data_IF_561409634604
#
_entry.id   IF_561409634604
#
_cell.length_a   1.000
_cell.length_b   1.000
_cell.length_c   1.000
_cell.angle_alpha   90.00
_cell.angle_beta   90.00
_cell.angle_gamma   90.00
#
_symmetry.space_group_name_H-M   'P 1'
#
loop_
_entity.id
_entity.type
_entity.pdbx_description
1 polymer ?
#
# COMPACT_ATOMS: atom_id res chain seq x y z
N UNK A 1 -34.48 2.78 30.68
CA UNK A 1 -34.66 1.53 29.30
C UNK A 1 -33.82 0.16 29.29
N UNK A 2 -33.86 -0.55 29.43
CA UNK A 2 -33.04 -2.03 29.55
C UNK A 2 -31.85 -2.09 28.39
N UNK A 3 -31.29 -2.00 28.96
CA UNK A 3 -29.82 -2.42 28.06
C UNK A 3 -29.88 -3.41 26.95
N UNK A 4 -29.95 -3.96 25.68
CA UNK A 4 -30.16 -5.01 25.00
C UNK A 4 -29.38 -6.23 25.65
N UNK A 5 -29.79 -7.19 25.77
CA UNK A 5 -29.04 -8.76 26.03
C UNK A 5 -27.88 -9.25 25.36
N UNK A 6 -27.89 -8.37 24.20
CA UNK A 6 -26.61 -9.11 23.50
C UNK A 6 -25.63 -7.75 23.33
N UNK A 7 -24.28 -6.94 23.48
CA UNK A 7 -23.81 -6.45 23.19
C UNK A 7 -23.03 -7.20 21.96
N UNK A 8 -23.28 -6.56 20.69
CA UNK A 8 -22.26 -6.91 19.29
C UNK A 8 -21.06 -7.11 19.73
N UNK A 9 -20.65 -8.83 19.44
CA UNK A 9 -19.22 -8.91 19.85
C UNK A 9 -18.40 -8.33 19.17
N UNK A 10 -17.19 -7.74 20.17
CA UNK A 10 -16.31 -6.79 19.76
C UNK A 10 -16.12 -7.93 18.20
N UNK A 11 -15.78 -7.35 17.27
CA UNK A 11 -14.84 -7.76 15.88
C UNK A 11 -13.64 -8.34 16.98
N UNK A 12 -13.20 -9.24 16.57
CA UNK A 12 -11.54 -9.60 17.12
C UNK A 12 -10.94 -8.16 16.07
N UNK A 13 -9.32 -7.56 16.71
CA UNK A 13 -8.94 -6.27 15.78
C UNK A 13 -8.42 -7.26 14.89
N UNK A 14 -8.72 -7.85 13.55
CA UNK A 14 -8.10 -7.88 12.35
C UNK A 14 -6.33 -7.31 12.01
N UNK A 15 -5.25 -8.18 12.79
CA UNK A 15 -4.24 -7.65 12.71
C UNK A 15 -3.57 -8.20 11.18
N UNK A 16 -3.25 -6.92 10.84
CA UNK A 16 -3.28 -6.55 9.03
C UNK A 16 -1.40 -7.86 9.13
N UNK A 17 -1.53 -7.97 7.48
CA UNK A 17 -0.11 -9.08 7.56
C UNK A 17 0.68 -8.11 6.95
N UNK A 18 2.11 -7.71 7.26
CA UNK A 18 3.21 -7.10 7.17
C UNK A 18 3.98 -7.57 6.19
N UNK A 19 4.11 -7.65 5.05
CA UNK A 19 4.89 -8.14 3.50
C UNK A 19 6.34 -8.20 3.67
N UNK A 20 7.01 -9.18 4.14
CA UNK A 20 8.83 -8.69 4.00
C UNK A 20 9.20 -8.44 2.30
N UNK A 21 10.36 -7.92 2.36
CA UNK A 21 11.27 -7.25 1.25
C UNK A 21 11.17 -8.53 -0.04
N UNK A 22 11.45 -9.85 0.53
CA UNK A 22 11.77 -10.81 -0.39
C UNK A 22 10.28 -11.02 -1.35
N UNK A 23 9.06 -11.07 0.35
CA UNK A 23 7.62 -11.12 -0.06
C UNK A 23 7.69 -10.40 -1.35
N UNK A 24 7.46 -9.05 -1.24
CA UNK A 24 7.19 -8.44 -2.15
C UNK A 24 7.79 -8.39 -3.57
N UNK A 25 8.85 -8.78 -3.64
CA UNK A 25 9.90 -9.10 -4.87
C UNK A 25 9.10 -10.64 -5.39
N UNK A 26 8.80 -11.42 -4.68
CA UNK A 26 8.23 -12.39 -5.02
C UNK A 26 6.96 -12.00 -5.70
N UNK A 27 6.28 -11.14 -5.01
CA UNK A 27 4.64 -10.89 -5.42
C UNK A 27 4.34 -9.78 -6.93
N UNK A 28 5.26 -9.59 -6.93
CA UNK A 28 5.92 -8.35 -8.14
C UNK A 28 6.14 -8.77 -9.68
N UNK A 29 7.21 -10.00 -8.89
CA UNK A 29 7.58 -11.36 -9.83
C UNK A 29 6.26 -12.08 -10.45
N UNK A 30 5.45 -12.42 -9.39
CA UNK A 30 4.45 -13.31 -10.32
C UNK A 30 3.43 -12.54 -10.37
N UNK A 31 3.37 -11.45 -10.27
CA UNK A 31 2.14 -10.58 -11.02
C UNK A 31 2.65 -10.30 -13.00
N UNK A 32 3.61 -10.87 -13.10
CA UNK A 32 4.13 -10.82 -14.56
C UNK A 32 4.08 -12.09 -14.97
N UNK A 33 4.68 -13.03 -14.34
CA UNK A 33 4.48 -14.28 -14.94
C UNK A 33 3.44 -15.20 -14.71
N UNK A 34 1.96 -15.18 -13.69
CA UNK A 34 1.40 -15.60 -13.60
C UNK A 34 -0.15 -14.92 -14.11
N UNK A 35 -0.42 -15.97 -15.07
CA UNK A 35 -1.63 -14.99 -16.03
C UNK A 35 -2.64 -16.73 -16.05
N UNK A 36 -3.88 -16.20 -15.82
CA UNK A 36 -5.08 -17.33 -15.82
C UNK A 36 -4.98 -17.33 -17.43
N UNK A 37 -5.92 -18.53 -17.62
CA UNK A 37 -6.26 -18.54 -18.87
C UNK A 37 -7.26 -17.43 -19.40
N UNK A 38 -7.83 -16.76 -20.34
CA UNK A 38 -8.69 -15.62 -20.56
C UNK A 38 -8.79 -14.46 -19.37
N UNK A 39 -7.40 -14.02 -18.86
CA UNK A 39 -7.05 -13.20 -17.77
C UNK A 39 -7.48 -11.49 -18.94
N UNK A 40 -8.16 -10.68 -18.30
CA UNK A 40 -8.60 -9.69 -18.70
C UNK A 40 -7.59 -8.28 -18.31
N UNK A 41 -7.00 -8.79 -17.51
CA UNK A 41 -5.57 -7.85 -16.56
C UNK A 41 -4.29 -7.66 -17.58
N UNK A 42 -3.57 -6.99 -17.81
CA UNK A 42 -2.69 -7.04 -18.32
C UNK A 42 -1.33 -7.35 -17.22
N UNK A 43 -0.20 -8.13 -17.07
CA UNK A 43 0.51 -8.08 -16.30
C UNK A 43 1.11 -7.00 -15.79
N UNK A 44 1.56 -6.08 -16.41
CA UNK A 44 1.86 -4.72 -16.43
C UNK A 44 0.97 -3.89 -15.57
N UNK A 45 -0.15 -4.22 -15.98
CA UNK A 45 -1.55 -3.47 -14.97
C UNK A 45 -0.96 -3.77 -13.86
N UNK A 46 -1.59 -5.26 -13.37
CA UNK A 46 -1.55 -5.89 -12.33
C UNK A 46 -0.35 -5.44 -11.59
N UNK A 47 1.04 -5.65 -11.97
CA UNK A 47 1.93 -5.22 -11.31
C UNK A 47 2.05 -3.85 -11.24
N UNK A 48 1.86 -2.85 -11.56
CA UNK A 48 1.41 -1.47 -11.09
C UNK A 48 0.71 -1.34 -10.64
N UNK A 49 -0.02 -2.07 -10.49
CA UNK A 49 -1.24 -1.94 -9.59
C UNK A 49 -0.90 -2.23 -7.83
N UNK A 50 -0.09 -3.05 -7.68
CA UNK A 50 0.61 -3.56 -6.88
C UNK A 50 2.09 -2.84 -5.76
N UNK A 51 2.20 -2.39 -6.96
CA UNK A 51 3.62 -1.52 -6.43
C UNK A 51 3.09 -0.07 -5.83
N UNK A 52 1.87 0.53 -7.08
CA UNK A 52 1.29 2.39 -6.08
C UNK A 52 0.59 1.62 -5.32
N UNK A 53 -0.06 0.78 -4.98
CA UNK A 53 -0.57 0.62 -3.60
C UNK A 53 0.12 -0.10 -2.47
N UNK A 54 1.62 -0.39 -2.62
CA UNK A 54 2.96 -0.84 -1.71
C UNK A 54 3.38 0.60 -1.77
N UNK A 55 4.40 1.48 -2.36
CA UNK A 55 5.41 2.53 -2.73
C UNK A 55 4.21 3.62 -2.46
N UNK A 56 3.24 3.89 -2.34
CA UNK A 56 2.63 5.34 -2.13
C UNK A 56 1.39 4.66 -1.01
N UNK A 57 1.43 3.73 -1.05
CA UNK A 57 0.48 3.78 0.22
C UNK A 57 -1.03 3.92 0.47
N UNK A 58 -1.34 3.99 -1.14
CA UNK A 58 -2.45 4.00 -1.47
C UNK A 58 -3.91 2.92 -1.20
N UNK A 59 -4.67 3.26 -1.31
CA UNK A 59 -6.29 2.40 -1.42
C UNK A 59 -6.67 2.07 -2.38
N UNK A 60 -6.90 0.78 -2.44
CA UNK A 60 -7.08 -0.17 -3.91
C UNK A 60 -8.08 1.10 -4.81
N UNK A 61 -8.97 1.03 -4.40
CA UNK A 61 -9.94 2.17 -4.58
C UNK A 61 -9.43 3.18 -5.44
N UNK A 62 -8.11 3.98 -4.41
CA UNK A 62 -7.77 5.10 -4.87
C UNK A 62 -6.91 4.65 -6.15
N UNK A 63 -5.76 3.69 -6.14
CA UNK A 63 -5.00 3.16 -6.99
C UNK A 63 -5.95 2.96 -8.27
N UNK A 64 -7.74 2.39 -8.22
CA UNK A 64 -8.02 1.69 -9.62
C UNK A 64 -8.76 3.63 -9.70
N UNK A 65 -8.93 4.17 -9.10
CA UNK A 65 -9.81 5.04 -9.43
C UNK A 65 -8.81 6.33 -10.25
N UNK A 66 -7.58 6.21 -10.47
CA UNK A 66 -6.31 7.27 -11.21
C UNK A 66 -6.72 7.00 -12.55
N UNK A 67 -6.20 9.13 -12.94
CA UNK A 67 -6.40 8.95 -14.29
C UNK A 67 -4.73 9.53 -14.60
N UNK A 68 -4.69 9.80 -15.95
CA UNK A 68 -3.35 10.22 -16.57
C UNK A 68 -3.22 11.59 -16.15
N UNK A 69 -4.24 12.52 -16.03
CA UNK A 69 -3.78 13.95 -15.61
C UNK A 69 -3.59 14.06 -13.92
N UNK A 70 -3.67 13.02 -13.05
CA UNK A 70 -3.95 12.91 -11.82
C UNK A 70 -2.17 12.78 -11.48
N UNK A 71 -1.26 12.40 -12.59
CA UNK A 71 0.37 11.91 -12.27
C UNK A 71 0.89 13.31 -12.77
N UNK A 72 1.65 14.40 -11.82
CA UNK A 72 2.50 14.73 -12.48
C UNK A 72 3.84 14.38 -12.00
N UNK A 73 4.66 14.42 -13.31
CA UNK A 73 5.71 13.34 -13.19
C UNK A 73 7.05 14.59 -13.00
N UNK A 74 7.04 15.93 -13.57
CA UNK A 74 8.43 16.79 -13.46
C UNK A 74 7.95 16.69 -11.79
N UNK A 75 7.17 17.05 -10.96
CA UNK A 75 7.16 17.44 -9.49
C UNK A 75 6.90 16.22 -8.70
N UNK A 76 7.05 15.00 -8.90
CA UNK A 76 6.75 13.86 -8.55
C UNK A 76 5.83 13.58 -7.69
N UNK A 77 4.41 13.71 -7.78
CA UNK A 77 3.41 13.62 -7.14
C UNK A 77 2.29 12.89 -7.43
N UNK A 78 1.24 12.54 -7.17
CA UNK A 78 -0.27 11.77 -7.59
C UNK A 78 -0.93 12.94 -6.62
N UNK A 79 -2.19 13.38 -7.53
CA UNK A 79 -3.22 13.57 -7.02
C UNK A 79 -3.98 12.66 -6.99
N UNK A 80 -4.63 12.05 -5.32
CA UNK A 80 -5.96 11.58 -5.42
C UNK A 80 -7.06 12.18 -5.33
N UNK A 81 -7.79 12.58 -5.81
CA UNK A 81 -9.07 12.95 -6.03
C UNK A 81 -10.15 12.41 -5.18
N UNK A 82 -11.17 13.04 -4.72
CA UNK A 82 -12.37 12.71 -3.85
C UNK A 82 -12.46 11.24 -3.60
N UNK A 83 -11.09 10.72 -2.36
CA UNK A 83 -10.77 9.66 -1.67
C UNK A 83 -12.48 9.18 -0.47
N UNK A 84 -11.92 8.39 0.23
CA UNK A 84 -13.11 8.76 1.49
C UNK A 84 -13.82 10.02 2.25
N UNK A 85 -14.48 10.28 2.21
CA UNK A 85 -15.44 11.67 2.56
C UNK A 85 -14.85 12.90 2.15
N UNK A 86 -14.95 12.88 0.43
CA UNK A 86 -14.71 14.01 -0.44
C UNK A 86 -13.21 14.36 -0.55
N UNK A 87 -12.35 13.94 0.45
CA UNK A 87 -11.10 14.72 0.91
C UNK A 87 -9.73 14.22 -0.71
N UNK A 88 -9.36 15.56 -1.39
CA UNK A 88 -8.31 15.28 -2.11
C UNK A 88 -7.13 15.37 -1.14
N UNK A 89 -6.14 15.02 -1.78
CA UNK A 89 -4.86 15.13 -1.25
C UNK A 89 -3.60 15.14 -2.58
N UNK A 90 -2.20 15.37 -2.09
CA UNK A 90 -1.23 14.91 -2.96
C UNK A 90 -0.12 14.17 -2.16
N UNK A 91 0.30 13.22 -2.91
CA UNK A 91 0.34 11.96 -2.47
C UNK A 91 2.25 12.26 -3.48
N UNK A 92 3.29 13.07 -2.51
CA UNK A 92 4.92 12.28 -3.24
C UNK A 92 5.26 11.54 -3.44
N UNK A 93 6.10 10.71 -4.36
CA UNK A 93 7.12 9.99 -4.31
C UNK A 93 8.67 10.44 -4.87
N UNK A 94 9.34 9.79 -5.06
CA UNK A 94 11.01 9.41 -5.09
C UNK A 94 11.29 9.29 -6.43
N UNK A 95 12.36 9.55 -7.02
CA UNK A 95 12.54 9.32 -8.64
C UNK A 95 12.55 8.35 -8.94
N UNK A 96 12.86 7.10 -8.39
CA UNK A 96 12.93 5.96 -8.19
C UNK A 96 11.22 4.96 -8.90
N UNK A 97 10.26 5.42 -8.26
CA UNK A 97 8.91 5.44 -8.43
C UNK A 97 8.26 6.22 -9.36
N UNK A 98 9.04 7.63 -9.66
CA UNK A 98 8.68 7.78 -11.12
C UNK A 98 9.30 7.01 -12.27
N UNK A 99 10.55 6.96 -12.70
CA UNK A 99 11.06 6.00 -13.35
C UNK A 99 9.93 4.22 -14.02
N UNK A 100 9.51 4.02 -12.58
CA UNK A 100 8.56 3.11 -12.94
C UNK A 100 6.93 3.27 -13.66
N UNK A 101 6.79 4.65 -13.19
CA UNK A 101 5.45 5.10 -13.63
C UNK A 101 5.59 5.24 -15.16
N UNK A 102 6.29 6.02 -15.61
CA UNK A 102 7.08 6.50 -16.69
C UNK A 102 7.22 4.99 -17.69
N UNK A 103 8.06 4.16 -17.08
CA UNK A 103 8.11 2.79 -17.93
C UNK A 103 6.43 2.17 -18.09
N UNK A 104 5.95 2.29 -17.47
CA UNK A 104 4.52 2.06 -16.94
C UNK A 104 3.90 2.70 -18.32
N UNK A 105 3.85 4.01 -18.38
CA UNK A 105 3.29 4.66 -19.61
C UNK A 105 3.70 4.64 -20.80
N UNK A 106 5.09 4.38 -21.03
CA UNK A 106 5.25 4.15 -22.24
C UNK A 106 5.05 2.62 -22.65
N UNK A 107 4.93 1.84 -21.77
CA UNK A 107 4.31 0.51 -22.02
C UNK A 107 2.65 0.89 -22.65
N UNK A 108 2.28 1.29 -21.95
CA UNK A 108 1.08 1.60 -22.31
C UNK A 108 0.58 2.73 -23.75
N UNK A 109 1.15 3.20 -23.34
CA UNK A 109 1.24 4.07 -25.54
C UNK A 109 1.84 2.81 -26.03
N UNK A 110 2.46 1.86 -26.14
CA UNK A 110 2.79 1.12 -26.97
C UNK A 110 1.98 -0.46 -27.17
N UNK A 111 1.29 -0.18 -26.19
CA UNK A 111 0.05 -1.07 -25.98
C UNK A 111 -1.49 -0.85 -27.17
N UNK A 112 -1.43 0.66 -27.07
CA UNK A 112 -2.35 1.18 -28.16
C UNK A 112 -3.07 1.99 -26.93
N UNK A 113 -3.41 1.68 -25.59
CA UNK A 113 -4.55 2.12 -25.21
C UNK A 113 -4.26 4.00 -24.49
N UNK A 114 -5.51 4.18 -24.84
CA UNK A 114 -6.30 5.13 -24.73
C UNK A 114 -5.28 6.31 -24.11
N UNK A 115 -4.61 7.49 -24.23
CA UNK A 115 -3.59 8.14 -23.13
C UNK A 115 -4.35 9.78 -23.09
N UNK A 116 -5.80 10.05 -23.49
CA UNK A 116 -6.14 11.24 -23.25
C UNK A 116 -6.07 11.44 -21.39
N UNK A 117 -6.18 12.86 -21.45
CA UNK A 117 -5.67 13.11 -19.61
C UNK A 117 -6.92 12.52 -18.56
N UNK A 118 -8.13 12.48 -19.57
CA UNK A 118 -9.29 12.22 -18.48
C UNK A 118 -9.67 10.47 -18.71
N UNK A 119 -8.41 9.67 -19.51
CA UNK A 119 -8.32 8.24 -19.11
C UNK A 119 -7.77 7.56 -18.24
N UNK A 120 -8.66 6.79 -17.70
CA UNK A 120 -8.25 5.70 -16.20
C UNK A 120 -6.70 5.18 -16.65
N UNK A 121 -6.00 5.06 -15.69
CA UNK A 121 -4.39 4.67 -15.40
C UNK A 121 -4.24 3.26 -15.88
N UNK A 122 -5.50 2.71 -15.45
CA UNK A 122 -5.53 0.88 -15.58
C UNK A 122 -6.65 0.84 -16.39
N UNK A 123 -6.93 0.03 -17.90
CA UNK A 123 -7.81 -0.55 -18.64
C UNK A 123 -7.51 -1.86 -18.36
N UNK A 124 -8.64 -2.35 -19.05
CA UNK A 124 -8.32 -3.98 -19.30
C UNK A 124 -7.65 -4.21 -20.84
N UNK A 125 -7.52 -5.42 -21.04
CA UNK A 125 -7.29 -6.06 -22.51
C UNK A 125 -8.91 -5.36 -23.62
N UNK A 126 -9.01 -4.80 -22.97
CA UNK A 126 -10.45 -4.14 -24.36
C UNK A 126 -10.45 -2.86 -24.69
N UNK A 127 -9.32 -2.09 -23.03
CA UNK A 127 -9.65 -1.08 -23.01
C UNK A 127 -10.81 -0.42 -22.29
N UNK A 128 -11.44 -1.11 -21.65
CA UNK A 128 -12.37 -0.95 -20.48
C UNK A 128 -11.78 -0.21 -19.15
N UNK A 129 -12.83 -0.29 -18.18
CA UNK A 129 -12.46 -0.06 -16.78
C UNK A 129 -12.36 -1.49 -15.95
N UNK A 130 -11.40 -1.30 -15.62
CA UNK A 130 -11.16 -3.11 -14.79
C UNK A 130 -12.35 -2.59 -13.52
N UNK A 131 -13.33 -3.83 -13.05
CA UNK A 131 -13.98 -3.96 -12.07
C UNK A 131 -12.97 -4.01 -10.79
N UNK A 132 -12.92 -3.41 -10.02
CA UNK A 132 -11.80 -4.32 -8.30
C UNK A 132 -11.77 -5.12 -7.79
N UNK A 133 -13.24 -6.08 -7.91
CA UNK A 133 -13.24 -7.55 -7.84
C UNK A 133 -12.54 -8.58 -8.63
N UNK A 134 -11.90 -8.13 -9.87
CA UNK A 134 -11.69 -8.74 -10.89
C UNK A 134 -10.32 -8.28 -10.54
N UNK A 135 -9.23 -7.61 -10.18
CA UNK A 135 -8.16 -6.86 -9.72
C UNK A 135 -7.98 -8.05 -8.45
N UNK A 136 -9.10 -7.93 -7.13
CA UNK A 136 -8.53 -8.94 -5.92
C UNK A 136 -8.90 -10.35 -6.14
N UNK A 137 -9.62 -10.88 -7.02
CA UNK A 137 -9.36 -12.25 -7.42
C UNK A 137 -8.11 -12.62 -8.41
N UNK A 138 -7.74 -11.91 -9.07
CA UNK A 138 -6.60 -11.77 -9.73
C UNK A 138 -5.26 -11.84 -8.19
N UNK A 139 -5.30 -10.62 -7.12
CA UNK A 139 -4.70 -10.81 -6.50
C UNK A 139 -4.47 -11.97 -5.71
N UNK A 140 -5.39 -12.54 -5.26
CA UNK A 140 -5.65 -13.99 -4.65
C UNK A 140 -4.60 -15.31 -5.19
N UNK A 141 -4.76 -15.03 -6.48
CA UNK A 141 -4.26 -16.27 -7.78
C UNK A 141 -2.42 -15.86 -7.24
N UNK A 142 -2.25 -14.72 -7.67
CA UNK A 142 -1.07 -14.13 -7.75
C UNK A 142 -0.19 -14.13 -6.44
N UNK A 143 -0.95 -14.45 -5.54
CA UNK A 143 -0.63 -14.20 -4.06
C UNK A 143 -0.29 -16.03 -3.88
N UNK A 144 -0.81 -16.58 -4.30
CA UNK A 144 -1.01 -18.31 -4.16
C UNK A 144 0.43 -18.19 -5.19
N UNK A 145 0.52 -18.18 -5.93
CA UNK A 145 1.42 -18.02 -6.86
C UNK A 145 2.99 -17.95 -5.96
N UNK A 146 2.56 -16.57 -5.57
CA UNK A 146 4.41 -16.40 -4.56
C UNK A 146 4.26 -17.32 -3.83
N UNK A 147 4.00 -18.31 -3.44
CA UNK A 147 3.98 -19.11 -2.22
C UNK A 147 3.85 -17.70 -0.57
N UNK A 148 2.47 -17.18 -0.80
CA UNK A 148 2.58 -15.95 0.36
C UNK A 148 1.25 -16.62 1.28
N UNK A 149 1.52 -16.91 2.36
CA UNK A 149 0.20 -17.04 3.17
C UNK A 149 0.63 -17.15 4.52
N UNK A 150 -0.57 -16.75 5.21
CA UNK A 150 -0.17 -16.82 6.77
C UNK A 150 -0.08 -17.92 7.49
N UNK A 151 0.85 -18.24 8.43
CA UNK A 151 0.78 -19.33 9.27
C UNK A 151 0.05 -19.12 10.98
N UNK A 152 -0.16 -17.90 10.75
CA UNK A 152 -0.66 -17.96 12.30
C UNK A 152 -2.09 -18.12 12.02
N UNK A 153 -2.45 -17.90 13.50
CA UNK A 153 -4.35 -18.59 14.00
C UNK A 153 -5.16 -17.35 13.14
N UNK A 154 -4.81 -16.38 11.95
CA UNK A 154 -5.74 -15.34 11.43
C UNK A 154 -6.62 -16.18 10.42
N UNK A 155 -7.76 -15.55 10.51
CA UNK A 155 -9.16 -15.84 9.58
C UNK A 155 -8.98 -15.50 8.16
N UNK A 156 -7.96 -14.70 8.49
CA UNK A 156 -7.48 -14.41 6.72
C UNK A 156 -6.21 -14.38 6.15
N UNK A 157 -6.36 -14.58 4.96
CA UNK A 157 -5.03 -14.50 4.14
C UNK A 157 -4.42 -13.52 4.25
N UNK A 158 -3.50 -13.36 3.43
CA UNK A 158 -2.58 -12.06 3.42
C UNK A 158 -3.50 -10.81 1.86
N UNK A 159 -3.65 -10.03 1.94
CA UNK A 159 -5.27 -9.25 0.93
C UNK A 159 -4.21 -8.21 0.65
N UNK A 160 -4.55 -7.77 -0.64
CA UNK A 160 -3.87 -6.83 -1.10
C UNK A 160 -3.88 -5.47 -0.75
N UNK A 161 -4.83 -4.92 0.48
CA UNK A 161 -5.20 -3.52 1.14
C UNK A 161 -4.00 -3.82 2.02
N UNK A 162 -3.19 -4.77 2.57
CA UNK A 162 -2.11 -5.46 3.67
C UNK A 162 -0.86 -4.53 3.35
N UNK A 163 -0.89 -4.45 1.56
CA UNK A 163 0.46 -3.97 0.91
C UNK A 163 0.05 -2.57 1.06
N UNK A 164 -0.81 -1.33 1.41
CA UNK A 164 -0.72 -0.37 2.91
C UNK A 164 -0.19 -0.25 3.85
N UNK A 165 -0.61 -1.23 4.95
CA UNK A 165 -0.05 -1.71 5.87
C UNK A 165 1.41 -1.77 6.26
N UNK A 166 1.69 -2.36 5.29
CA UNK A 166 3.33 -3.05 4.70
C UNK A 166 3.71 -1.20 4.75
N UNK A 167 3.35 -0.94 3.57
CA UNK A 167 3.88 0.50 3.66
C UNK A 167 4.07 2.13 4.40
N UNK A 168 3.06 1.59 5.21
CA UNK A 168 3.04 2.41 6.52
C UNK A 168 4.27 2.16 7.57
N UNK A 169 4.00 0.38 7.79
CA UNK A 169 5.56 0.11 8.79
C UNK A 169 6.70 -0.54 8.31
N UNK A 170 6.96 -0.23 7.34
CA UNK A 170 8.44 0.03 6.45
C UNK A 170 8.87 1.52 6.71
N UNK A 171 7.73 2.17 6.43
CA UNK A 171 8.09 3.82 6.23
C UNK A 171 8.37 4.22 7.65
N UNK A 172 8.04 3.67 9.21
CA UNK A 172 8.06 4.07 10.40
C UNK A 172 9.04 3.39 10.47
N UNK A 173 9.81 2.16 10.46
CA UNK A 173 10.63 1.12 10.55
C UNK A 173 12.13 1.84 10.03
N UNK A 174 11.67 2.74 8.66
CA UNK A 174 12.88 3.77 8.34
C UNK A 174 13.24 4.76 8.92
N UNK A 175 12.50 5.29 9.27
CA UNK A 175 12.45 6.66 10.26
C UNK A 175 12.98 6.67 12.05
N UNK A 176 12.70 5.10 12.41
CA UNK A 176 13.49 5.15 13.60
C UNK A 176 15.08 4.57 12.86
N UNK A 177 15.18 3.74 12.15
CA UNK A 177 16.58 3.70 11.90
C UNK A 177 17.48 4.95 11.44
N UNK A 178 16.43 5.63 11.12
CA UNK A 178 17.42 6.77 10.73
C UNK A 178 17.37 7.71 11.59
N UNK A 179 16.85 7.64 12.45
CA UNK A 179 17.08 8.30 14.08
C UNK A 179 16.32 9.25 14.19
N UNK A 180 15.23 9.51 13.10
CA UNK A 180 14.12 10.61 12.97
C UNK A 180 13.31 10.01 14.06
N UNK A 181 12.44 11.73 14.52
CA UNK A 181 11.73 11.91 15.15
C UNK A 181 9.99 11.39 14.96
N UNK A 182 9.85 10.28 15.18
CA UNK A 182 8.45 9.50 14.49
C UNK A 182 6.98 10.30 15.14
N UNK A 183 7.44 10.90 16.53
CA UNK A 183 6.36 11.64 17.08
C UNK A 183 6.24 12.40 16.22
N UNK A 184 6.69 13.05 15.98
CA UNK A 184 6.53 14.83 14.97
C UNK A 184 6.19 13.78 13.86
N UNK A 185 6.67 13.27 13.17
CA UNK A 185 6.22 12.62 11.44
C UNK A 185 5.08 11.40 11.58
N UNK A 186 4.71 11.20 12.46
CA UNK A 186 3.55 10.49 12.64
C UNK A 186 2.01 11.04 12.14
N UNK A 187 1.54 12.15 12.59
CA UNK A 187 0.80 12.94 11.73
C UNK A 187 0.81 13.21 10.69
N UNK A 188 2.22 14.09 9.88
CA UNK A 188 2.60 13.80 8.22
C UNK A 188 2.50 12.71 7.55
N UNK A 189 2.88 11.35 8.19
CA UNK A 189 2.42 9.85 7.85
C UNK A 189 0.61 9.33 7.56
N UNK A 190 0.03 10.05 8.92
CA UNK A 190 -1.55 10.17 8.99
C UNK A 190 -2.08 10.89 7.74
N UNK A 191 -1.52 12.35 7.45
CA UNK A 191 -1.96 13.18 6.48
C UNK A 191 -1.92 12.38 4.91
N UNK A 192 -0.45 11.84 4.64
CA UNK A 192 -0.43 11.51 3.52
C UNK A 192 -1.27 10.05 2.99
N UNK A 193 -1.17 9.58 4.41
CA UNK A 193 -2.14 8.44 3.91
C UNK A 193 -3.77 8.84 3.99
N UNK A 194 -4.16 9.84 4.23
CA UNK A 194 -5.79 10.05 4.70
C UNK A 194 -6.31 9.63 5.57
N UNK A 195 -5.54 9.08 6.44
CA UNK A 195 -6.56 9.13 7.36
C UNK A 195 -7.33 10.03 8.31
N UNK A 196 -8.89 9.72 8.51
CA UNK A 196 -9.16 10.82 9.49
C UNK A 196 -9.25 10.93 11.20
N UNK A 197 -8.80 10.34 11.81
CA UNK A 197 -7.70 10.15 12.77
C UNK A 197 -6.56 9.54 12.80
N UNK A 198 -5.54 9.95 14.03
CA UNK A 198 -3.70 9.43 14.17
C UNK A 198 -4.12 8.51 14.79
N UNK A 199 -5.22 7.99 15.54
CA UNK A 199 -5.51 6.88 16.14
C UNK A 199 -5.25 5.46 15.14
N UNK A 200 -5.81 5.79 13.79
CA UNK A 200 -5.54 4.77 12.43
C UNK A 200 -4.01 4.86 12.11
N UNK A 201 -3.44 5.47 12.18
CA UNK A 201 -2.24 5.46 12.44
C UNK A 201 -0.83 5.53 13.24
N UNK A 202 -1.41 5.86 14.31
CA UNK A 202 -0.71 4.78 15.92
C UNK A 202 -1.04 3.24 15.88
N UNK A 203 -1.15 2.67 15.21
CA UNK A 203 -1.57 1.17 15.68
C UNK A 203 -0.38 0.71 14.78
N UNK A 204 0.19 1.41 13.73
CA UNK A 204 1.01 0.48 12.88
C UNK A 204 2.40 0.54 13.90
N UNK A 205 2.68 1.73 15.01
CA UNK A 205 3.43 1.74 16.21
C UNK A 205 3.84 0.27 16.58
N UNK A 206 2.61 -0.33 17.02
CA UNK A 206 2.60 -2.03 17.93
C UNK A 206 2.51 -3.23 16.91
N UNK A 207 2.89 -2.95 15.69
CA UNK A 207 2.39 -4.15 14.78
C UNK A 207 3.37 -5.32 14.37
N UNK A 208 5.24 -4.82 14.77
CA UNK A 208 6.00 -5.10 14.46
C UNK A 208 7.15 -5.25 15.30
N UNK A 209 7.29 -6.94 15.27
CA UNK A 209 8.93 -7.43 16.32
C UNK A 209 10.24 -6.23 16.42
N UNK A 210 10.20 -5.75 14.41
CA UNK A 210 10.96 -5.21 14.00
C UNK A 210 10.91 -3.51 14.43
N UNK A 211 9.67 -3.37 14.37
CA UNK A 211 9.49 -1.73 14.88
C UNK A 211 10.27 -1.89 16.41
N UNK A 212 9.39 -2.89 17.29
CA UNK A 212 9.97 -3.40 19.08
C UNK A 212 11.25 -3.05 18.96
N UNK A 213 11.97 -3.64 18.36
CA UNK A 213 13.50 -3.88 18.40
C UNK A 213 14.69 -2.85 18.25
N UNK A 214 13.79 -2.09 17.08
CA UNK A 214 14.78 -0.81 16.93
C UNK A 214 14.38 0.21 17.54
N UNK A 215 13.06 -0.31 18.33
CA UNK A 215 12.78 1.23 19.55
C UNK A 215 13.26 0.90 21.01
N UNK A 216 13.68 -0.65 20.73
CA UNK A 216 14.10 -1.39 21.94
C UNK A 216 15.98 -0.81 21.71
N UNK A 217 16.49 -1.14 20.60
CA UNK A 217 18.03 -0.67 20.48
C UNK A 217 18.34 1.04 20.49
N UNK A 218 17.30 1.70 20.33
CA UNK A 218 17.24 2.89 20.67
C UNK A 218 17.15 3.44 22.01
N UNK A 219 16.49 2.95 22.63
CA UNK A 219 16.78 3.10 24.29
C UNK A 219 17.64 2.44 25.01
N UNK A 220 17.81 1.56 25.03
CA UNK A 220 19.53 1.09 25.19
C UNK A 220 20.38 1.90 24.96
N UNK A 221 20.59 2.76 23.70
CA UNK A 221 22.10 4.04 23.33
C UNK A 221 21.53 4.80 24.02
N UNK A 222 20.26 5.25 24.37
CA UNK A 222 20.18 6.69 25.22
C UNK A 222 20.57 6.22 26.89
N UNK A 223 20.49 4.86 27.15
CA UNK A 223 20.56 4.90 28.62
C UNK A 223 22.39 4.56 29.03
N UNK A 224 22.77 4.00 27.61
CA UNK A 224 24.17 4.10 27.60
C UNK A 224 25.09 5.51 27.51
N UNK A 225 24.47 6.62 26.76
CA UNK A 225 24.54 7.68 26.11
C UNK A 225 24.62 8.67 27.71
N UNK A 226 23.38 8.37 28.68
CA UNK A 226 23.34 8.77 30.17
C UNK A 226 24.16 8.67 31.36
N UNK A 227 24.57 7.65 30.86
CA UNK A 227 25.81 7.09 31.85
C UNK A 227 27.33 7.08 31.87
N UNK A 228 27.72 8.16 31.10
CA UNK A 228 28.82 8.44 30.37
C UNK A 228 29.02 9.82 30.93
N UNK A 229 27.89 10.55 31.35
CA UNK A 229 27.41 11.93 32.03
C UNK A 229 27.61 11.79 33.73
#
# INVERSE_FOLDING_TARGET
VPLPAHLPKRLEHMTPYIYSKPELQRLFRSAMEYQKNRSKIHPECMKMILQLTYFLGLRLHETMSLRIRDLNQPDLYVHIRESKFYKSRIVTYNHKVGELIDTFLKWREKQGMCCVPESKLFLDKKGLDMHIDTVRGAFERIREHAGISRSDKSPFQPRLHDLRHTFAVHRLTSWYRENQDVQQLLPVLSTYLGHTHLSHTSVYLTMTDGLLGEANNRFESYIKQGKDE
#
